data_IF_362340213625
#
_entry.id   IF_362340213625
#
_cell.length_a   1.000
_cell.length_b   1.000
_cell.length_c   1.000
_cell.angle_alpha   90.00
_cell.angle_beta   90.00
_cell.angle_gamma   90.00
#
_symmetry.space_group_name_H-M   'P 1'
#
loop_
_entity.id
_entity.type
_entity.pdbx_description
1 polymer ?
#
# COMPACT_ATOMS: atom_id res chain seq x y z
N UNK A 1 -4.49 20.07 -11.20
CA UNK A 1 -3.85 21.27 -10.47
C UNK A 1 -5.03 21.53 -9.64
N UNK A 2 -4.17 22.64 -8.90
CA UNK A 2 -4.93 22.91 -7.72
C UNK A 2 -5.09 24.35 -7.69
N UNK A 3 -6.73 24.85 -7.48
CA UNK A 3 -6.83 26.33 -7.07
C UNK A 3 -6.20 27.20 -6.32
N UNK A 4 -6.27 28.04 -6.22
CA UNK A 4 -5.55 28.84 -4.84
C UNK A 4 -5.48 29.94 -4.82
N UNK A 5 -5.96 30.81 -3.42
CA UNK A 5 -5.39 32.11 -3.15
C UNK A 5 -4.66 32.89 -4.12
N UNK A 6 -4.28 33.92 -4.53
CA UNK A 6 -2.75 34.73 -4.38
C UNK A 6 -2.04 34.35 -3.29
N UNK A 7 -1.08 33.95 -3.15
CA UNK A 7 -0.20 34.20 -2.13
C UNK A 7 0.41 35.10 -1.99
N UNK A 8 0.84 36.17 -0.90
CA UNK A 8 1.44 37.25 -0.59
C UNK A 8 3.07 37.43 -1.09
N UNK A 9 3.60 35.71 -0.89
CA UNK A 9 5.04 35.77 -0.94
C UNK A 9 5.03 34.48 -2.08
N UNK A 10 5.15 34.58 -3.48
CA UNK A 10 6.07 33.87 -4.36
C UNK A 10 6.39 32.46 -3.93
N UNK A 11 6.45 31.15 -3.76
CA UNK A 11 7.14 29.91 -3.64
C UNK A 11 7.99 29.82 -5.14
N UNK A 12 9.43 29.40 -4.59
CA UNK A 12 9.86 28.66 -5.53
C UNK A 12 9.35 27.07 -6.08
N UNK A 13 9.67 26.67 -7.39
CA UNK A 13 8.89 25.88 -8.37
C UNK A 13 9.95 24.71 -7.95
N UNK A 14 10.11 23.64 -7.23
CA UNK A 14 10.00 22.19 -6.85
C UNK A 14 10.78 21.00 -8.02
N UNK A 15 11.47 20.67 -8.00
CA UNK A 15 11.50 19.47 -9.08
C UNK A 15 12.41 18.46 -8.04
N UNK A 16 11.75 17.49 -8.04
CA UNK A 16 12.03 16.00 -8.05
C UNK A 16 12.13 14.86 -8.87
N UNK A 17 12.62 13.45 -8.58
CA UNK A 17 13.09 12.69 -9.79
C UNK A 17 11.81 12.73 -11.02
N UNK A 18 10.37 12.69 -10.46
CA UNK A 18 9.66 11.82 -11.40
C UNK A 18 8.51 12.81 -11.10
N UNK A 19 8.30 14.30 -10.15
CA UNK A 19 7.49 15.34 -10.22
C UNK A 19 8.12 16.26 -9.98
N UNK A 20 7.49 17.37 -10.48
CA UNK A 20 7.43 19.09 -10.44
C UNK A 20 6.16 19.76 -9.75
N UNK A 21 6.72 20.60 -9.38
CA UNK A 21 5.57 21.68 -8.59
C UNK A 21 5.66 22.98 -8.81
N UNK A 22 4.76 23.50 -9.70
CA UNK A 22 4.61 25.03 -10.21
C UNK A 22 3.62 25.75 -9.40
N UNK A 23 4.41 26.23 -8.05
CA UNK A 23 2.88 27.49 -7.51
C UNK A 23 3.13 28.35 -7.77
N UNK A 24 2.36 28.84 -7.28
CA UNK A 24 1.84 30.69 -7.74
C UNK A 24 1.41 30.64 -9.70
N UNK A 25 0.96 29.56 -10.36
CA UNK A 25 1.21 29.71 -11.53
C UNK A 25 -0.43 30.28 -11.90
N UNK A 26 -1.03 31.31 -13.06
CA UNK A 26 -1.80 32.05 -13.71
C UNK A 26 -2.24 31.01 -14.46
N UNK A 27 -3.46 30.49 -14.73
CA UNK A 27 -3.70 29.77 -15.64
C UNK A 27 -5.33 30.05 -16.16
N UNK A 28 -5.19 29.83 -17.49
CA UNK A 28 -6.64 30.07 -18.15
C UNK A 28 -7.14 28.22 -17.98
N UNK A 29 -8.60 27.94 -17.35
CA UNK A 29 -8.84 26.76 -17.47
C UNK A 29 -10.59 26.83 -17.97
N UNK A 30 -10.47 25.74 -19.09
CA UNK A 30 -11.67 25.44 -19.48
C UNK A 30 -12.52 24.65 -19.08
N UNK A 31 -13.34 24.18 -18.28
CA UNK A 31 -14.12 23.05 -17.79
C UNK A 31 -14.51 22.03 -19.33
N UNK A 32 -14.62 21.29 -19.09
CA UNK A 32 -14.91 20.54 -20.76
C UNK A 32 -16.00 20.51 -20.84
N UNK A 33 -16.72 19.74 -19.64
CA UNK A 33 -18.29 19.79 -19.53
C UNK A 33 -19.27 21.10 -19.90
N UNK A 34 -18.73 22.23 -19.29
CA UNK A 34 -19.80 23.46 -19.49
C UNK A 34 -19.24 24.96 -20.35
N UNK A 35 -17.74 24.51 -21.14
CA UNK A 35 -17.48 25.34 -21.63
C UNK A 35 -16.81 26.93 -21.07
N UNK A 36 -17.05 27.07 -19.52
CA UNK A 36 -16.71 27.75 -18.73
C UNK A 36 -14.94 28.18 -18.55
N UNK A 37 -14.42 29.06 -19.58
CA UNK A 37 -13.27 29.16 -18.90
C UNK A 37 -13.14 30.26 -17.62
N UNK A 38 -11.79 29.87 -16.85
CA UNK A 38 -11.69 31.04 -15.28
C UNK A 38 -9.90 30.86 -15.56
N UNK A 39 -10.02 32.70 -14.79
CA UNK A 39 -8.71 32.48 -15.17
C UNK A 39 -8.09 33.35 -13.26
N UNK A 40 -7.49 31.74 -13.35
CA UNK A 40 -7.19 31.96 -11.36
C UNK A 40 -5.81 31.20 -11.45
N UNK A 41 -5.04 31.21 -9.83
CA UNK A 41 -3.65 31.10 -9.51
C UNK A 41 -3.95 29.76 -8.90
N UNK A 42 -3.16 28.71 -9.93
CA UNK A 42 -2.98 27.08 -9.34
C UNK A 42 -1.38 26.72 -8.62
N UNK A 43 -1.71 25.78 -8.20
CA UNK A 43 -0.61 24.96 -8.09
C UNK A 43 -0.60 23.94 -8.96
N UNK A 44 0.33 23.94 -9.83
CA UNK A 44 0.91 22.73 -10.60
C UNK A 44 1.60 21.37 -10.48
N UNK A 45 1.13 20.29 -9.81
CA UNK A 45 1.74 19.22 -10.19
C UNK A 45 1.81 18.08 -11.20
N UNK A 46 2.98 17.99 -11.36
CA UNK A 46 3.01 16.91 -12.91
C UNK A 46 3.89 15.90 -12.68
N UNK A 47 3.77 15.05 -13.27
CA UNK A 47 4.50 13.68 -13.19
C UNK A 47 5.37 14.12 -14.94
N UNK A 48 6.80 13.40 -13.99
CA UNK A 48 7.60 13.12 -15.49
C UNK A 48 7.10 12.12 -16.35
N UNK A 49 6.87 12.52 -17.91
CA UNK A 49 6.48 12.12 -19.10
C UNK A 49 7.24 11.04 -19.11
N UNK A 50 8.43 10.47 -18.70
CA UNK A 50 9.34 9.72 -18.93
C UNK A 50 9.20 7.98 -18.15
N UNK A 51 8.23 8.54 -16.89
CA UNK A 51 8.07 7.78 -16.21
C UNK A 51 5.96 6.59 -16.67
N UNK A 52 6.41 6.01 -17.57
CA UNK A 52 4.81 6.21 -17.94
C UNK A 52 4.81 4.89 -16.69
N UNK A 53 5.16 3.99 -16.16
CA UNK A 53 4.07 3.24 -15.17
C UNK A 53 4.62 3.72 -14.24
N UNK A 54 4.86 4.76 -13.50
CA UNK A 54 4.53 6.02 -12.61
C UNK A 54 2.51 6.68 -12.86
N UNK A 55 2.95 6.30 -13.69
CA UNK A 55 1.49 8.00 -14.48
C UNK A 55 0.10 7.71 -13.82
N UNK A 56 0.10 5.88 -14.03
CA UNK A 56 -1.10 5.11 -13.49
C UNK A 56 -1.22 5.58 -12.17
N UNK A 57 -0.28 5.42 -11.25
CA UNK A 57 -0.71 5.55 -9.35
C UNK A 57 -0.15 7.32 -9.13
N UNK A 58 0.46 8.14 -9.96
CA UNK A 58 0.36 9.47 -9.89
C UNK A 58 -0.98 9.92 -10.04
N UNK A 59 -1.56 9.53 -11.08
CA UNK A 59 -3.09 10.09 -11.19
C UNK A 59 -3.86 9.25 -10.09
N UNK A 60 -3.93 8.24 -9.59
CA UNK A 60 -5.10 7.70 -9.37
C UNK A 60 -4.58 8.22 -7.17
N UNK A 61 -3.40 8.59 -7.26
CA UNK A 61 -2.94 9.29 -5.80
C UNK A 61 -3.14 10.72 -5.55
N UNK A 62 -3.11 11.87 -7.11
CA UNK A 62 -3.98 12.59 -7.04
C UNK A 62 -5.79 12.89 -6.74
N UNK A 63 -6.00 11.98 -7.13
CA UNK A 63 -7.37 11.87 -7.21
C UNK A 63 -8.26 12.01 -6.16
N UNK A 64 -7.51 10.74 -5.54
CA UNK A 64 -7.95 10.48 -3.93
C UNK A 64 -7.34 11.74 -2.85
N UNK A 65 -6.34 12.37 -3.57
CA UNK A 65 -5.94 13.43 -2.29
C UNK A 65 -7.38 14.34 -2.54
N UNK A 66 -7.24 14.56 -3.62
CA UNK A 66 -7.95 16.03 -4.49
C UNK A 66 -9.65 15.33 -3.56
N UNK A 67 -10.01 14.60 -3.93
CA UNK A 67 -11.19 14.17 -3.38
C UNK A 67 -11.27 14.15 -2.05
N UNK A 68 -10.27 13.73 -1.50
CA UNK A 68 -10.37 14.60 0.29
C UNK A 68 -10.37 15.76 0.92
N UNK A 69 -9.76 16.65 0.25
CA UNK A 69 -9.52 18.19 0.22
C UNK A 69 -11.34 18.84 0.27
N UNK A 70 -11.43 19.60 0.91
CA UNK A 70 -12.87 20.78 0.87
C UNK A 70 -12.28 21.48 -0.80
N UNK A 71 -13.82 21.64 -0.91
CA UNK A 71 -13.77 22.71 -2.13
C UNK A 71 -13.13 23.63 -2.12
N UNK A 72 -12.88 24.29 -0.85
CA UNK A 72 -12.04 25.36 -0.55
C UNK A 72 -11.10 25.36 -0.07
N UNK A 73 -9.34 25.63 -0.01
CA UNK A 73 -8.48 25.50 0.90
C UNK A 73 -8.11 26.85 0.93
N UNK A 74 -7.43 26.89 2.47
CA UNK A 74 -6.91 27.93 2.28
C UNK A 74 -5.43 28.06 2.26
N UNK A 75 -4.60 29.38 2.05
CA UNK A 75 -3.15 28.97 1.91
C UNK A 75 -2.70 28.03 2.65
N UNK A 76 -2.64 27.97 4.31
CA UNK A 76 -2.14 26.61 4.57
C UNK A 76 -2.34 25.34 4.19
N UNK A 77 -3.98 25.30 4.24
CA UNK A 77 -4.24 23.83 4.11
C UNK A 77 -3.64 23.69 2.59
N UNK A 78 -3.35 24.28 1.62
CA UNK A 78 -2.53 24.41 0.07
C UNK A 78 -1.51 24.24 0.45
N UNK A 79 -0.46 24.22 1.42
CA UNK A 79 0.88 24.38 2.26
C UNK A 79 1.13 22.72 2.40
N UNK A 80 0.24 22.65 3.50
CA UNK A 80 -0.13 21.19 4.31
C UNK A 80 -0.53 19.89 2.86
N UNK A 81 -1.17 20.20 2.15
CA UNK A 81 -1.56 18.97 0.93
C UNK A 81 -0.64 19.00 -0.28
N UNK A 82 -0.06 20.39 -0.22
CA UNK A 82 1.36 19.98 -1.54
C UNK A 82 2.16 19.67 -0.79
N UNK A 83 3.17 19.64 0.95
CA UNK A 83 4.31 19.14 1.45
C UNK A 83 3.66 17.54 1.46
N UNK A 84 2.56 17.58 1.98
CA UNK A 84 2.02 15.89 2.03
C UNK A 84 2.31 15.38 0.79
N UNK A 85 1.92 15.55 -0.57
CA UNK A 85 2.37 14.86 -1.72
C UNK A 85 3.27 14.92 -2.02
N UNK A 86 4.82 16.16 -1.78
CA UNK A 86 5.95 15.63 -2.01
C UNK A 86 6.63 14.75 -1.58
N UNK A 87 5.76 14.74 0.21
CA UNK A 87 6.95 13.43 0.82
C UNK A 87 6.66 12.44 0.32
N UNK A 88 4.79 12.27 -0.41
CA UNK A 88 4.57 10.79 -0.70
C UNK A 88 5.61 10.64 -1.93
N UNK A 89 5.72 12.09 -3.32
CA UNK A 89 7.20 11.42 -3.86
C UNK A 89 8.30 11.28 -4.30
N UNK A 90 8.28 11.96 -2.97
CA UNK A 90 9.94 11.58 -2.27
C UNK A 90 10.24 9.82 -2.12
N UNK A 91 9.19 9.80 -1.05
CA UNK A 91 9.57 8.17 -0.59
C UNK A 91 8.92 7.21 -1.84
N UNK A 92 8.68 7.36 -3.45
CA UNK A 92 8.55 7.06 -4.63
C UNK A 92 9.96 7.23 -5.15
N UNK A 93 10.71 7.81 -4.69
CA UNK A 93 12.24 7.97 -5.48
C UNK A 93 13.37 7.25 -4.30
N UNK A 94 12.92 6.53 -3.34
CA UNK A 94 13.58 5.63 -2.54
C UNK A 94 13.36 4.17 -2.83
N UNK A 95 14.37 3.45 -2.19
CA UNK A 95 14.12 1.60 -2.79
C UNK A 95 12.70 1.34 -2.08
N UNK A 96 12.39 0.20 -2.71
CA UNK A 96 11.19 -0.22 -2.27
C UNK A 96 11.29 -0.74 -0.65
N UNK A 97 10.24 -1.04 -0.14
CA UNK A 97 10.20 -1.11 1.01
C UNK A 97 10.10 -2.96 1.12
N UNK A 98 8.97 -3.37 0.16
CA UNK A 98 8.94 -4.73 0.03
C UNK A 98 8.59 -5.28 -1.57
N UNK A 99 9.02 -6.71 -1.73
CA UNK A 99 8.57 -7.20 -3.12
C UNK A 99 7.59 -7.21 -3.45
N UNK A 100 7.38 -6.31 -4.60
CA UNK A 100 5.51 -6.53 -5.31
C UNK A 100 4.95 -7.93 -5.23
N UNK A 101 5.79 -8.95 -4.67
CA UNK A 101 5.12 -10.09 -4.80
C UNK A 101 4.55 -10.34 -3.43
N UNK A 102 4.96 -9.48 -2.46
CA UNK A 102 4.60 -9.11 -0.63
C UNK A 102 3.07 -8.34 -1.09
N UNK A 103 3.46 -6.85 -1.40
CA UNK A 103 2.53 -5.63 -1.41
C UNK A 103 1.58 -6.81 -2.51
N UNK A 104 1.53 -7.47 -3.25
CA UNK A 104 0.20 -7.98 -3.89
C UNK A 104 -0.69 -8.67 -3.34
N UNK A 105 0.06 -9.50 -2.54
CA UNK A 105 -0.12 -10.63 -1.61
C UNK A 105 -1.48 -9.67 -0.35
N UNK A 106 -1.02 -8.78 -0.21
CA UNK A 106 -1.70 -7.74 1.06
C UNK A 106 -2.85 -6.91 0.41
N UNK A 107 -2.51 -6.61 -0.84
CA UNK A 107 -3.70 -6.10 -1.36
C UNK A 107 -5.13 -7.55 -1.70
N UNK A 108 -4.43 -8.55 -2.20
CA UNK A 108 -5.14 -9.46 -2.24
C UNK A 108 -6.07 -9.62 -0.58
N UNK A 109 -5.49 -9.89 -0.14
CA UNK A 109 -6.17 -10.26 1.70
C UNK A 109 -7.59 -8.43 1.53
N UNK A 110 -6.87 -7.81 1.19
CA UNK A 110 -7.63 -6.55 1.74
C UNK A 110 -8.81 -6.71 0.70
N UNK A 111 -8.60 -6.91 -0.79
CA UNK A 111 -9.94 -7.47 -1.76
C UNK A 111 -10.78 -8.29 -1.35
N UNK A 112 -10.03 -9.40 -0.92
CA UNK A 112 -10.83 -11.11 -0.47
C UNK A 112 -11.64 -10.39 0.92
N UNK A 113 -11.25 -9.30 1.82
CA UNK A 113 -11.86 -9.44 2.66
C UNK A 113 -13.35 -8.96 2.50
N UNK A 114 -14.20 -9.61 3.76
CA UNK A 114 -15.39 -9.13 4.01
C UNK A 114 -15.36 -7.48 4.30
N UNK A 115 -14.77 -6.66 4.83
CA UNK A 115 -14.51 -4.99 4.58
C UNK A 115 -13.13 -4.74 4.85
N UNK A 116 -13.22 -4.44 3.23
CA UNK A 116 -11.73 -3.67 2.75
C UNK A 116 -11.43 -2.17 3.71
N UNK A 117 -12.99 -1.92 3.86
CA UNK A 117 -12.19 -0.43 4.35
C UNK A 117 -11.30 -0.83 5.89
N UNK A 118 -12.29 -1.71 6.73
CA UNK A 118 -11.94 -1.97 8.06
C UNK A 118 -10.02 -2.94 7.94
N UNK A 119 -9.65 -3.46 6.89
CA UNK A 119 -8.48 -3.82 6.48
C UNK A 119 -7.52 -2.44 5.99
N UNK A 120 -7.50 -1.57 5.36
CA UNK A 120 -7.41 -0.68 5.16
C UNK A 120 -7.26 0.28 6.26
N UNK A 121 -7.75 0.87 6.94
CA UNK A 121 -7.26 0.97 8.35
C UNK A 121 -6.67 0.45 9.67
N UNK A 122 -6.64 -0.90 8.92
CA UNK A 122 -5.86 -1.66 10.08
C UNK A 122 -4.11 -1.96 9.25
N UNK A 123 -4.11 -1.17 7.91
CA UNK A 123 -2.26 -2.09 7.20
C UNK A 123 -1.89 -0.19 7.72
N UNK A 124 -0.52 -0.83 7.68
CA UNK A 124 0.40 0.01 8.06
C UNK A 124 1.87 -0.79 7.16
N UNK A 125 3.18 0.27 6.68
CA UNK A 125 4.34 0.13 6.60
C UNK A 125 5.18 0.65 6.91
N UNK A 126 5.29 0.97 8.09
CA UNK A 126 6.44 0.78 9.29
C UNK A 126 7.54 -0.32 9.40
N UNK A 127 8.90 0.11 8.97
CA UNK A 127 9.43 -1.30 9.63
C UNK A 127 10.17 -1.35 10.68
N UNK A 128 9.26 -1.08 12.03
CA UNK A 128 8.99 -1.52 13.15
C UNK A 128 8.22 -2.46 13.65
N UNK A 129 6.77 -2.55 12.34
CA UNK A 129 5.88 -3.59 12.68
C UNK A 129 6.06 -4.56 12.32
N UNK A 130 5.79 -6.02 13.06
CA UNK A 130 6.10 -6.79 12.95
C UNK A 130 5.52 -7.69 11.95
N UNK A 131 4.01 -6.95 11.87
CA UNK A 131 3.15 -7.80 10.61
C UNK A 131 1.99 -6.66 9.84
N UNK A 132 1.82 -6.71 9.00
CA UNK A 132 1.48 -5.94 7.80
C UNK A 132 -0.18 -5.34 8.23
N UNK A 133 -0.61 -6.11 9.10
CA UNK A 133 -2.47 -5.68 9.29
C UNK A 133 -2.22 -5.46 11.43
N UNK A 134 -2.60 -4.56 11.59
CA UNK A 134 -3.02 -4.44 13.05
C UNK A 134 -4.17 -3.41 13.63
N UNK A 135 -4.94 -4.21 14.14
CA UNK A 135 -6.29 -3.53 15.06
C UNK A 135 -5.98 -3.83 16.32
N UNK A 136 -6.95 -3.42 16.82
CA UNK A 136 -6.99 -3.83 18.29
C UNK A 136 -7.23 -5.48 18.82
N UNK A 137 -7.93 -6.22 17.49
CA UNK A 137 -8.38 -7.41 17.77
C UNK A 137 -7.57 -8.45 16.65
N UNK A 138 -6.83 -8.00 15.86
CA UNK A 138 -6.47 -9.07 15.34
C UNK A 138 -5.47 -8.48 15.14
N UNK A 139 -3.75 -9.30 14.73
CA UNK A 139 -2.64 -8.71 13.83
C UNK A 139 -2.70 -9.76 12.47
N UNK A 140 -2.32 -9.52 11.61
CA UNK A 140 -2.06 -10.45 10.10
C UNK A 140 -0.57 -9.98 9.92
N UNK A 141 0.50 -11.00 9.69
CA UNK A 141 1.22 -11.02 8.61
C UNK A 141 0.82 -11.90 7.25
N UNK A 142 1.15 -11.45 6.15
CA UNK A 142 0.89 -11.92 4.96
C UNK A 142 2.27 -12.46 4.53
N UNK A 143 2.01 -13.60 3.82
CA UNK A 143 3.05 -14.06 3.50
C UNK A 143 2.70 -14.80 2.04
N UNK A 144 3.51 -14.47 1.04
CA UNK A 144 3.69 -14.42 -0.49
C UNK A 144 4.75 -15.29 -1.15
N UNK A 145 3.83 -16.37 -1.90
CA UNK A 145 4.87 -17.56 -2.48
C UNK A 145 4.46 -17.23 -3.81
N UNK A 146 4.98 -17.45 -5.05
CA UNK A 146 4.99 -18.13 -6.21
C UNK A 146 5.71 -19.15 -6.22
N UNK A 147 6.13 -19.93 -5.03
CA UNK A 147 6.64 -21.39 -5.05
C UNK A 147 5.69 -22.39 -5.50
N UNK A 148 6.20 -23.80 -6.06
CA UNK A 148 4.79 -24.98 -5.39
C UNK A 148 4.55 -25.21 -4.49
N UNK A 149 5.88 -25.13 -3.53
CA UNK A 149 5.76 -25.22 -1.93
C UNK A 149 5.18 -23.95 -1.04
N UNK A 150 4.13 -24.47 -0.24
CA UNK A 150 3.60 -23.07 0.65
C UNK A 150 4.98 -23.19 2.10
N UNK A 151 5.44 -22.46 1.50
CA UNK A 151 7.35 -22.15 2.28
C UNK A 151 7.43 -20.71 2.57
N UNK A 152 7.65 -20.26 3.87
CA UNK A 152 7.76 -18.67 3.83
C UNK A 152 8.88 -18.58 4.90
N UNK A 153 9.55 -17.24 5.29
CA UNK A 153 10.30 -16.88 5.87
C UNK A 153 10.07 -16.15 7.01
N UNK A 154 10.07 -16.24 8.09
CA UNK A 154 8.98 -15.88 9.48
C UNK A 154 10.38 -15.53 10.49
N UNK A 155 10.19 -13.85 10.75
CA UNK A 155 10.85 -13.79 12.33
C UNK A 155 10.32 -14.98 13.49
N UNK A 156 11.42 -14.83 14.43
CA UNK A 156 10.26 -15.93 15.77
C UNK A 156 9.26 -14.61 16.24
N UNK A 157 9.44 -13.31 16.55
CA UNK A 157 8.22 -12.89 16.91
C UNK A 157 7.08 -12.68 16.78
N UNK A 158 7.12 -12.55 14.66
CA UNK A 158 5.93 -12.87 14.27
C UNK A 158 4.71 -14.33 14.69
N UNK A 159 5.55 -15.33 14.95
CA UNK A 159 5.58 -16.60 15.28
C UNK A 159 5.13 -17.13 16.97
N UNK A 160 5.34 -15.72 17.59
CA UNK A 160 5.55 -16.62 18.85
C UNK A 160 5.49 -15.11 20.04
N UNK A 161 4.62 -14.30 19.52
CA UNK A 161 4.87 -12.44 20.40
C UNK A 161 3.79 -13.13 21.54
N UNK A 162 3.40 -14.24 21.83
CA UNK A 162 2.53 -14.57 23.50
C UNK A 162 0.89 -14.04 22.96
N UNK A 163 0.31 -13.91 21.16
CA UNK A 163 -0.92 -13.34 21.44
C UNK A 163 -1.61 -14.02 20.82
N UNK A 164 -2.85 -14.88 20.85
CA UNK A 164 -3.81 -15.63 20.20
C UNK A 164 -4.40 -15.31 19.19
N UNK A 165 -4.57 -13.89 18.89
CA UNK A 165 -5.16 -13.18 18.20
C UNK A 165 -4.30 -12.77 16.60
N UNK A 166 -3.01 -13.19 16.98
CA UNK A 166 -1.93 -13.28 15.46
C UNK A 166 -2.20 -14.16 14.73
N UNK A 167 -2.15 -13.65 13.37
CA UNK A 167 -2.36 -14.79 12.35
C UNK A 167 -1.30 -14.17 11.05
N UNK A 168 -0.93 -15.57 10.38
CA UNK A 168 -0.55 -15.81 9.41
C UNK A 168 -1.45 -15.80 8.11
N UNK A 169 -1.43 -15.21 7.38
CA UNK A 169 -2.29 -14.76 5.68
C UNK A 169 -1.41 -15.58 4.71
N UNK A 170 -1.63 -16.61 4.06
CA UNK A 170 -0.54 -17.42 3.15
C UNK A 170 -0.98 -17.11 2.12
N UNK A 171 -0.65 -16.82 1.02
CA UNK A 171 -0.81 -16.95 -0.26
C UNK A 171 -0.25 -17.71 -1.61
N UNK A 172 -0.25 -18.34 -2.38
CA UNK A 172 0.58 -18.88 -3.49
C UNK A 172 -0.05 -18.18 -4.68
N UNK A 173 0.94 -17.06 -5.13
CA UNK A 173 1.12 -16.79 -6.76
C UNK A 173 1.11 -17.10 -8.00
N UNK A 174 0.40 -17.31 -8.51
CA UNK A 174 0.83 -17.56 -10.23
C UNK A 174 0.65 -16.42 -11.04
N UNK A 175 1.62 -16.32 -11.88
CA UNK A 175 1.97 -15.44 -12.68
C UNK A 175 0.61 -15.43 -13.85
N UNK A 176 0.31 -14.53 -14.29
CA UNK A 176 -0.85 -14.92 -15.33
C UNK A 176 -0.66 -13.36 -16.17
N UNK A 177 -0.73 -13.73 -17.49
CA UNK A 177 -0.60 -12.13 -18.30
C UNK A 177 -1.96 -11.47 -18.32
N UNK A 178 -2.99 -12.32 -18.12
CA UNK A 178 -4.55 -12.11 -17.97
C UNK A 178 -4.71 -11.32 -16.98
N UNK A 179 -3.86 -11.43 -15.48
CA UNK A 179 -3.88 -11.13 -14.40
C UNK A 179 -3.97 -9.85 -13.71
N UNK A 180 -4.24 -9.31 -12.82
CA UNK A 180 -3.97 -8.09 -12.25
C UNK A 180 -2.59 -7.61 -11.79
N UNK A 181 -2.11 -6.43 -11.74
CA UNK A 181 -1.19 -5.55 -11.23
C UNK A 181 -1.50 -5.38 -10.09
N UNK A 182 -0.13 -4.46 -9.20
CA UNK A 182 -0.58 -4.09 -8.11
C UNK A 182 -1.79 -2.66 -8.29
N UNK A 183 -1.64 -2.25 -9.38
CA UNK A 183 -2.14 -0.86 -9.36
C UNK A 183 -3.80 -1.15 -9.92
N UNK A 184 -3.95 -2.87 -10.91
CA UNK A 184 -5.40 -2.67 -11.35
C UNK A 184 -6.05 -3.26 -9.87
N UNK A 185 -5.19 -4.19 -9.00
CA UNK A 185 -5.66 -4.35 -7.73
C UNK A 185 -6.10 -3.22 -6.64
N UNK A 186 -5.34 -2.38 -6.21
CA UNK A 186 -5.51 -0.63 -5.64
C UNK A 186 -6.74 -0.50 -6.43
N UNK A 187 -6.79 -0.26 -7.68
CA UNK A 187 -8.25 0.37 -8.39
C UNK A 187 -9.32 -0.43 -8.19
N UNK A 188 -9.52 -1.74 -7.97
CA UNK A 188 -10.59 -2.53 -7.78
C UNK A 188 -10.94 -2.28 -5.94
N UNK A 189 -10.35 -2.19 -5.54
CA UNK A 189 -10.19 -1.71 -3.72
C UNK A 189 -10.75 -0.84 -3.56
N UNK A 190 -10.86 0.34 -4.56
CA UNK A 190 -10.91 1.72 -4.02
C UNK A 190 -12.27 2.02 -3.73
N UNK A 191 -13.16 1.21 -4.92
CA UNK A 191 -14.47 1.67 -4.76
C UNK A 191 -14.90 1.46 -3.83
N UNK A 192 -14.56 0.52 -2.85
CA UNK A 192 -15.43 0.20 -1.44
C UNK A 192 -14.31 1.04 -0.50
N UNK A 193 -14.32 2.18 -0.54
CA UNK A 193 -13.50 2.79 0.80
C UNK A 193 -14.08 4.09 0.48
N UNK A 194 -14.12 4.77 1.52
CA UNK A 194 -14.42 6.42 2.07
C UNK A 194 -12.98 6.91 1.16
N UNK A 195 -13.02 8.21 1.29
CA UNK A 195 -12.51 9.21 0.13
C UNK A 195 -10.86 9.19 1.24
N UNK A 196 -11.24 9.19 2.81
CA UNK A 196 -10.24 8.87 3.78
C UNK A 196 -9.25 7.88 3.19
N UNK A 197 -9.63 6.83 3.17
CA UNK A 197 -9.30 5.19 2.70
C UNK A 197 -8.80 5.06 1.34
N UNK A 198 -9.88 5.49 0.54
CA UNK A 198 -8.57 6.09 -0.64
C UNK A 198 -7.39 6.28 -0.76
N UNK A 199 -7.69 7.55 -0.25
CA UNK A 199 -6.08 8.46 0.18
C UNK A 199 -5.36 7.54 1.02
N UNK A 200 -5.48 6.88 2.05
CA UNK A 200 -4.61 6.19 2.48
C UNK A 200 -4.34 5.19 1.77
N UNK A 201 -5.15 4.28 1.30
CA UNK A 201 -4.60 3.15 0.29
C UNK A 201 -3.85 2.93 -0.39
N UNK A 202 -3.87 4.39 -1.44
CA UNK A 202 -2.47 4.96 -2.56
C UNK A 202 -1.41 5.81 -1.99
N UNK A 203 -1.54 6.16 -0.90
CA UNK A 203 -0.55 6.46 0.07
C UNK A 203 0.48 5.26 0.16
N UNK A 204 -0.28 4.26 0.71
CA UNK A 204 0.88 2.91 1.44
C UNK A 204 0.86 1.96 0.06
N UNK A 205 0.33 2.06 -0.87
CA UNK A 205 0.52 1.70 -1.83
C UNK A 205 2.11 1.92 -2.84
N UNK A 206 2.13 3.37 -2.85
CA UNK A 206 3.24 4.17 -3.50
C UNK A 206 4.50 3.88 -2.38
N UNK A 207 4.01 4.15 -0.60
CA UNK A 207 5.29 4.16 -0.38
C UNK A 207 5.87 2.76 -0.01
N UNK A 208 5.14 1.57 -0.04
CA UNK A 208 6.06 0.34 -0.24
C UNK A 208 6.16 -0.18 -1.59
N UNK A 209 6.21 0.33 -2.69
CA UNK A 209 6.50 0.41 -3.69
C UNK A 209 8.29 0.85 -4.47
N UNK A 210 8.15 2.02 -3.41
CA UNK A 210 8.89 3.12 -4.02
C UNK A 210 9.76 3.11 -5.39
N UNK A 211 10.74 3.07 -5.64
CA UNK A 211 11.31 3.14 -7.23
C UNK A 211 11.37 1.75 -7.65
N UNK A 212 10.60 0.45 -7.13
CA UNK A 212 10.63 -0.49 -8.14
C UNK A 212 9.39 -0.08 -8.82
N UNK A 213 8.26 0.87 -8.32
CA UNK A 213 7.07 1.14 -9.45
C UNK A 213 7.61 1.28 -10.68
N UNK A 214 8.55 1.79 -11.10
CA UNK A 214 9.25 1.59 -12.43
C UNK A 214 9.51 0.26 -13.17
N UNK A 215 9.90 -0.79 -11.98
CA UNK A 215 10.04 -1.72 -12.93
C UNK A 215 9.33 -2.89 -12.81
N UNK A 216 8.21 -3.30 -12.47
CA UNK A 216 7.03 -3.62 -11.46
C UNK A 216 5.50 -3.42 -12.18
N UNK A 217 5.51 -2.69 -13.23
CA UNK A 217 4.50 -3.08 -14.44
C UNK A 217 4.16 -3.98 -14.96
N UNK A 218 5.17 -5.08 -15.02
CA UNK A 218 4.67 -5.92 -16.06
C UNK A 218 4.48 -7.37 -14.92
N UNK A 219 4.44 -7.45 -13.85
CA UNK A 219 4.40 -8.60 -13.07
C UNK A 219 2.42 -8.43 -12.65
N UNK A 220 2.20 -9.54 -13.40
CA UNK A 220 0.41 -9.29 -12.73
C UNK A 220 0.25 -11.11 -12.77
N UNK A 221 -0.88 -10.86 -11.72
CA UNK A 221 -0.66 -12.47 -10.73
C UNK A 221 -2.59 -12.81 -11.02
N UNK A 222 -3.04 -14.05 -11.18
CA UNK A 222 -4.02 -14.54 -11.23
C UNK A 222 -4.94 -14.32 -9.96
N UNK A 223 -6.04 -13.87 -10.21
CA UNK A 223 -6.69 -13.39 -9.01
C UNK A 223 -7.66 -14.70 -8.66
N UNK A 224 -7.85 -14.96 -8.95
CA UNK A 224 -8.81 -16.29 -8.72
C UNK A 224 -8.34 -17.45 -8.19
N UNK A 225 -7.17 -17.87 -8.95
CA UNK A 225 -6.36 -19.03 -8.25
C UNK A 225 -5.09 -18.05 -6.98
N UNK A 226 -5.24 -16.91 -6.75
CA UNK A 226 -4.54 -16.34 -5.80
C UNK A 226 -5.70 -16.13 -4.23
N UNK A 227 -6.96 -16.07 -4.82
CA UNK A 227 -7.98 -16.15 -3.83
C UNK A 227 -8.32 -17.79 -2.93
N UNK A 228 -8.33 -18.62 -4.44
CA UNK A 228 -8.52 -19.56 -3.60
C UNK A 228 -7.38 -20.39 -3.06
N UNK A 229 -6.40 -20.04 -3.44
CA UNK A 229 -5.07 -20.46 -2.40
C UNK A 229 -4.68 -19.35 -0.81
N UNK A 230 -5.24 -18.33 -0.55
CA UNK A 230 -5.24 -17.54 0.59
C UNK A 230 -6.37 -18.67 1.66
N UNK A 231 -5.21 -18.66 2.16
CA UNK A 231 -5.05 -19.34 3.95
C UNK A 231 -4.44 -17.98 5.48
N UNK A 232 -5.69 -18.76 5.83
CA UNK A 232 -5.56 -17.54 7.19
C UNK A 232 -5.36 -18.58 8.50
N UNK A 233 -4.05 -18.57 9.23
CA UNK A 233 -3.59 -19.73 10.31
C UNK A 233 -3.29 -18.75 11.45
N UNK A 234 -3.69 -19.37 12.62
CA UNK A 234 -3.19 -18.69 14.06
C UNK A 234 -1.69 -18.92 13.94
N UNK A 235 -1.06 -17.71 14.15
CA UNK A 235 0.61 -18.07 14.26
C UNK A 235 1.21 -18.85 15.28
N UNK A 236 0.35 -19.04 16.34
CA UNK A 236 0.56 -20.33 17.49
C UNK A 236 1.24 -21.41 16.90
N UNK A 237 0.44 -21.66 15.52
CA UNK A 237 0.43 -23.18 15.16
C UNK A 237 1.70 -22.86 13.88
N UNK A 238 2.12 -22.26 13.60
CA UNK A 238 3.74 -22.56 12.58
C UNK A 238 4.69 -22.74 13.21
N UNK A 239 5.39 -23.97 13.44
CA UNK A 239 6.27 -24.38 13.96
C UNK A 239 7.50 -23.33 14.03
N UNK A 240 8.09 -23.21 14.97
CA UNK A 240 9.16 -22.33 15.12
C UNK A 240 10.49 -22.99 16.22
N UNK A 241 11.62 -22.76 15.66
CA UNK A 241 12.42 -23.02 16.54
C UNK A 241 12.77 -22.42 18.23
N UNK A 242 13.45 -23.10 19.41
CA UNK A 242 13.03 -22.51 20.82
C UNK A 242 14.59 -22.59 21.09
N UNK A 243 14.56 -20.98 21.46
CA UNK A 243 15.66 -20.42 21.78
C UNK A 243 16.21 -21.15 23.41
N UNK A 244 17.27 -21.29 23.60
CA UNK A 244 17.07 -22.09 25.18
C UNK A 244 16.77 -20.56 26.22
N UNK A 245 16.84 -20.30 27.33
CA UNK A 245 16.53 -19.64 28.05
C UNK A 245 17.43 -18.53 28.27
N UNK A 246 19.00 -19.62 28.43
CA UNK A 246 20.52 -18.68 28.26
C UNK A 246 21.07 -18.14 27.86
N UNK A 247 20.49 -18.23 26.38
CA UNK A 247 20.65 -17.85 25.28
C UNK A 247 19.54 -16.66 25.21
N UNK A 248 18.34 -16.56 25.63
CA UNK A 248 17.55 -15.24 25.03
C UNK A 248 18.41 -13.77 24.87
N UNK A 249 18.93 -13.56 26.33
CA UNK A 249 19.70 -12.45 26.13
C UNK A 249 21.27 -11.92 25.22
N UNK A 250 21.30 -12.98 24.74
CA UNK A 250 22.19 -12.88 23.44
C UNK A 250 21.70 -13.13 22.06
N UNK A 251 20.20 -13.40 22.10
CA UNK A 251 19.90 -13.46 20.41
C UNK A 251 19.03 -12.07 20.42
N UNK A 252 19.23 -11.29 19.39
CA UNK A 252 18.57 -10.42 19.15
C UNK A 252 17.40 -10.34 18.28
N UNK A 253 17.21 -11.58 17.17
CA UNK A 253 16.91 -11.77 15.79
C UNK A 253 16.65 -13.07 15.75
N UNK A 254 15.79 -13.98 15.08
CA UNK A 254 15.36 -15.02 14.58
C UNK A 254 14.99 -14.85 13.73
N UNK A 255 15.30 -15.60 12.06
CA UNK A 255 14.74 -15.80 11.05
C UNK A 255 15.07 -17.21 10.45
N UNK A 256 13.72 -17.55 10.32
CA UNK A 256 13.71 -19.03 10.13
C UNK A 256 12.81 -19.50 8.60
N UNK A 257 13.07 -20.57 8.09
CA UNK A 257 11.87 -21.13 6.58
C UNK A 257 11.03 -21.92 7.49
N UNK A 258 9.73 -21.97 7.05
CA UNK A 258 9.01 -23.16 7.17
C UNK A 258 8.25 -23.51 6.60
N UNK A 259 7.96 -24.72 5.86
CA UNK A 259 6.77 -25.41 4.78
C UNK A 259 5.34 -25.08 5.71
N UNK A 260 4.39 -24.96 5.49
CA UNK A 260 3.01 -24.58 6.61
C UNK A 260 2.38 -25.34 6.05
N UNK A 261 2.57 -25.78 3.94
CA UNK A 261 0.95 -26.56 3.90
C UNK A 261 -0.03 -27.38 4.42
N UNK A 262 0.88 -28.33 5.23
CA UNK A 262 0.50 -29.05 6.44
C UNK A 262 -0.39 -28.53 7.25
N UNK A 263 0.06 -27.51 8.09
CA UNK A 263 -0.36 -26.77 8.88
C UNK A 263 -1.50 -25.69 8.64
N UNK A 264 -1.47 -25.38 7.53
CA UNK A 264 -2.64 -24.94 6.46
C UNK A 264 -4.07 -25.85 6.69
N UNK A 265 -3.56 -26.77 6.17
CA UNK A 265 -4.51 -27.77 5.82
C UNK A 265 -5.58 -28.34 6.96
N UNK A 266 -4.74 -28.37 8.48
CA UNK A 266 -5.20 -28.76 10.00
C UNK A 266 -5.80 -27.93 10.94
N UNK A 267 -5.12 -26.14 10.35
CA UNK A 267 -5.75 -25.53 11.01
C UNK A 267 -5.99 -23.56 10.68
N UNK A 268 -6.13 -23.80 8.83
CA UNK A 268 -6.45 -22.85 8.04
C UNK A 268 -8.38 -22.72 8.97
N UNK A 269 -8.14 -21.13 8.76
CA UNK A 269 -10.05 -20.62 9.14
C UNK A 269 -10.30 -20.20 8.31
N UNK A 270 -11.50 -19.61 8.03
CA UNK A 270 -12.17 -18.17 6.93
C UNK A 270 -11.67 -17.31 7.34
N UNK A 271 -11.71 -16.12 6.17
CA UNK A 271 -11.56 -14.98 6.46
C UNK A 271 -12.52 -14.24 7.12
N UNK A 272 -13.61 -14.60 7.16
CA UNK A 272 -14.72 -14.45 8.07
C UNK A 272 -14.52 -14.36 9.33
N UNK A 273 -13.56 -15.14 9.97
CA UNK A 273 -13.87 -15.33 11.50
C UNK A 273 -12.01 -13.90 11.92
N UNK A 274 -12.25 -13.09 10.83
CA UNK A 274 -11.38 -11.41 11.40
C UNK A 274 -12.57 -10.88 11.56
N UNK A 275 -14.06 -11.00 11.46
CA UNK A 275 -14.84 -9.87 11.26
C UNK A 275 -15.31 -9.67 12.87
#
# INVERSE_FOLDING_TARGET
MLATAQRRSPRAPIRLKHVSIQFDARYEVTATETGKSSSEWFCKVACDASSASLHGYFVELLAATANSLPDQLDDSAVDEAVEALMELFRKMAMPSRASMTGLWGELLLINASPSPQRMVDAWHVAPTDDFDFAADAFRIEVKSTSSVIREHEFSLRQVRSGRPDDFIASVVLRSSADGLSVLDLARRITPELTDAGQAKLWQLVIETLGDDAESTEWQTFDVASATASLMLVPARHIPAPTIAAGDSRFISDVRFRAQIGEICSQHAMPLSALL
#
